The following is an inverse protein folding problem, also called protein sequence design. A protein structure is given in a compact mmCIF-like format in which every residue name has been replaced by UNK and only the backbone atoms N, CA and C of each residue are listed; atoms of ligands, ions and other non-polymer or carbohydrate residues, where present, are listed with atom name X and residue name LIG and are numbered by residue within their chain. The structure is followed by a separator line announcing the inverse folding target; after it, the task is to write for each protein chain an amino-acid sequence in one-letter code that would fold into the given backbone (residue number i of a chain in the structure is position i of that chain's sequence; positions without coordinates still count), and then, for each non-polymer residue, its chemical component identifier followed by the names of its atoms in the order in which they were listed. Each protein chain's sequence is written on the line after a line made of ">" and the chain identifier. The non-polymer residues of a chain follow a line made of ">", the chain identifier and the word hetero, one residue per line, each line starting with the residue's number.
data_IF_662554498890
#
_entry.id   IF_662554498890
#
_cell.length_a   1.000
_cell.length_b   1.000
_cell.length_c   1.000
_cell.angle_alpha   90.00
_cell.angle_beta   90.00
_cell.angle_gamma   90.00
#
_symmetry.space_group_name_H-M   'P 1'
#
loop_
_entity.id
_entity.type
_entity.pdbx_description
1 polymer ?
#
# COMPACT_ATOMS: atom_id res chain seq x y z
N UNK A 1 26.77 -1.91 9.76
CA UNK A 1 25.70 -2.34 10.68
C UNK A 1 24.39 -1.23 10.72
N UNK A 2 23.51 -1.36 10.68
CA UNK A 2 22.62 -0.51 10.55
C UNK A 2 21.96 -0.45 11.95
N UNK A 3 21.31 0.26 12.36
CA UNK A 3 21.37 0.69 13.37
C UNK A 3 19.96 0.31 14.22
N UNK A 4 18.91 -0.17 13.16
CA UNK A 4 17.85 -0.20 13.53
C UNK A 4 17.62 -1.24 14.09
N UNK A 5 17.93 -2.61 13.80
CA UNK A 5 17.90 -3.49 13.75
C UNK A 5 19.63 -4.39 13.79
N UNK A 6 19.87 -4.08 14.72
CA UNK A 6 21.30 -5.06 15.11
C UNK A 6 20.70 -6.42 15.30
N UNK A 7 22.23 -7.14 14.45
CA UNK A 7 22.21 -8.54 13.77
C UNK A 7 20.84 -9.63 14.02
N UNK A 8 19.47 -8.54 13.32
CA UNK A 8 18.81 -9.31 12.45
C UNK A 8 19.60 -9.92 11.17
N UNK A 9 19.23 -11.26 10.93
CA UNK A 9 19.56 -12.02 9.43
C UNK A 9 18.47 -11.21 8.72
N UNK A 10 17.17 -10.91 8.84
CA UNK A 10 16.08 -11.00 8.08
C UNK A 10 15.40 -9.41 8.64
N UNK A 11 14.68 -8.52 7.53
CA UNK A 11 14.34 -7.03 8.05
C UNK A 11 14.40 -6.78 6.73
N UNK A 12 12.74 -5.63 7.40
CA UNK A 12 12.02 -5.06 6.27
C UNK A 12 11.83 -3.36 7.36
N UNK A 13 12.07 -2.31 6.50
CA UNK A 13 12.41 -1.15 7.48
C UNK A 13 11.23 -0.47 6.41
N UNK A 14 10.33 0.01 6.82
CA UNK A 14 9.68 1.02 6.00
C UNK A 14 9.98 2.89 6.43
N UNK A 15 9.56 3.79 5.40
CA UNK A 15 9.35 5.05 5.81
C UNK A 15 8.13 5.23 5.19
N UNK A 16 7.90 6.55 5.00
CA UNK A 16 6.87 7.45 4.49
C UNK A 16 7.08 7.13 2.77
N UNK A 17 8.41 7.67 2.41
CA UNK A 17 8.79 7.68 0.81
C UNK A 17 9.74 6.39 0.53
N UNK A 18 10.11 5.56 1.31
CA UNK A 18 10.83 4.25 0.82
C UNK A 18 10.88 3.58 1.90
N UNK A 19 11.12 2.04 1.34
CA UNK A 19 11.25 1.15 1.90
C UNK A 19 12.67 0.08 1.49
N UNK A 20 12.72 -1.04 2.95
CA UNK A 20 14.30 -1.62 2.82
C UNK A 20 13.73 -2.82 2.93
N UNK A 21 14.22 -3.43 1.97
CA UNK A 21 14.13 -5.55 2.99
C UNK A 21 15.40 -6.06 2.58
N UNK A 22 15.83 -6.54 3.15
CA UNK A 22 16.71 -7.40 3.53
C UNK A 22 16.46 -8.94 3.91
N UNK A 23 16.67 -9.71 3.43
CA UNK A 23 16.30 -11.62 3.73
C UNK A 23 17.89 -12.12 3.39
N UNK A 24 17.81 -12.96 3.71
CA UNK A 24 18.91 -14.07 3.59
C UNK A 24 18.28 -14.92 2.71
N UNK A 25 16.89 -15.72 2.38
CA UNK A 25 16.68 -16.40 1.34
C UNK A 25 16.26 -15.51 0.19
N UNK A 26 16.08 -15.77 -0.92
CA UNK A 26 15.22 -14.81 -1.97
C UNK A 26 13.74 -14.81 -1.50
N UNK A 27 13.41 -13.67 -1.59
CA UNK A 27 12.09 -13.31 -2.14
C UNK A 27 11.56 -12.86 -2.54
N UNK A 28 12.53 -12.41 -4.37
CA UNK A 28 12.18 -11.54 -5.54
C UNK A 28 10.85 -12.47 -6.31
N UNK A 29 9.81 -12.15 -6.00
CA UNK A 29 8.74 -12.57 -7.15
C UNK A 29 7.89 -13.36 -6.08
N UNK A 30 8.36 -13.22 -5.05
CA UNK A 30 7.02 -14.39 -3.97
C UNK A 30 6.24 -13.05 -3.33
N UNK A 31 5.01 -13.61 -3.42
CA UNK A 31 4.05 -12.81 -3.15
C UNK A 31 4.20 -13.40 -1.19
N UNK A 32 4.06 -12.35 -0.56
CA UNK A 32 4.23 -12.22 1.07
C UNK A 32 2.65 -11.28 1.05
N UNK A 33 1.83 -11.85 1.63
CA UNK A 33 0.49 -11.09 2.24
C UNK A 33 0.40 -10.59 3.89
N UNK A 34 1.36 -10.88 4.23
CA UNK A 34 1.50 -10.56 5.96
C UNK A 34 1.07 -9.21 6.44
N UNK A 35 0.55 -8.68 7.00
CA UNK A 35 0.05 -7.75 7.50
C UNK A 35 1.47 -7.14 8.29
N UNK A 36 2.56 -6.30 7.57
CA UNK A 36 3.71 -5.90 8.32
C UNK A 36 3.25 -5.29 9.52
N UNK A 37 2.41 -3.39 9.41
CA UNK A 37 1.80 -2.66 10.05
C UNK A 37 0.75 -2.54 9.53
N UNK A 38 -0.39 -2.25 10.59
CA UNK A 38 -1.60 -1.70 10.60
C UNK A 38 -2.04 -0.18 11.24
N UNK A 39 -2.19 0.88 10.60
CA UNK A 39 -2.22 1.95 11.43
C UNK A 39 -4.09 2.41 11.17
N UNK A 40 -4.81 2.69 12.11
CA UNK A 40 -6.28 2.86 12.05
C UNK A 40 -6.45 4.36 12.73
N UNK A 41 -7.29 5.17 12.15
CA UNK A 41 -7.86 6.29 13.06
C UNK A 41 -9.70 6.10 13.18
N UNK A 42 -9.43 6.44 14.89
CA UNK A 42 -10.55 6.05 15.62
C UNK A 42 -11.35 7.04 15.48
N UNK A 43 -11.49 8.28 14.81
CA UNK A 43 -12.06 8.76 14.61
C UNK A 43 -13.34 8.51 13.19
N UNK A 44 -14.85 8.99 13.31
CA UNK A 44 -15.66 8.74 13.01
C UNK A 44 -15.96 9.66 10.94
N UNK A 45 -15.91 9.32 10.26
CA UNK A 45 -16.41 9.41 9.03
C UNK A 45 -17.54 10.35 8.64
N UNK A 46 -17.56 11.56 8.22
CA UNK A 46 -18.95 11.92 7.81
C UNK A 46 -19.37 11.24 6.67
N UNK A 47 -21.18 11.07 6.87
CA UNK A 47 -21.74 10.18 5.68
C UNK A 47 -21.14 8.89 5.73
N UNK A 48 -21.07 7.98 6.68
CA UNK A 48 -20.61 6.37 6.43
C UNK A 48 -20.18 5.37 5.39
N UNK A 49 -21.45 5.42 5.23
CA UNK A 49 -21.87 4.75 4.09
C UNK A 49 -21.49 5.34 2.46
N UNK A 50 -21.61 6.42 2.38
CA UNK A 50 -21.02 6.73 1.15
C UNK A 50 -19.46 7.11 1.42
N UNK A 51 -18.58 7.49 2.45
CA UNK A 51 -17.22 7.20 2.76
C UNK A 51 -16.61 5.91 2.08
N UNK A 52 -17.86 4.69 2.88
CA UNK A 52 -17.24 3.59 2.49
C UNK A 52 -17.00 3.31 1.27
N UNK A 53 -18.29 3.33 0.61
CA UNK A 53 -18.58 2.78 -1.08
C UNK A 53 -17.47 3.60 -1.87
N UNK A 54 -17.49 4.94 -1.38
CA UNK A 54 -16.41 5.67 -2.46
C UNK A 54 -14.95 5.17 -2.14
N UNK A 55 -14.43 5.17 -0.98
CA UNK A 55 -12.78 4.24 -0.33
C UNK A 55 -12.96 3.07 -0.87
N UNK A 56 -13.76 2.07 -0.53
CA UNK A 56 -13.97 0.94 -1.60
C UNK A 56 -13.36 0.99 -2.99
N UNK A 57 -14.45 1.60 -3.80
CA UNK A 57 -13.79 2.19 -5.23
C UNK A 57 -12.64 2.59 -5.56
N UNK A 58 -12.11 3.78 -4.81
CA UNK A 58 -11.34 4.22 -4.80
C UNK A 58 -9.90 3.41 -4.85
N UNK A 59 -9.73 2.66 -3.50
CA UNK A 59 -8.71 0.95 -3.40
C UNK A 59 -8.62 0.64 -4.24
N UNK A 60 -10.06 -0.29 -5.21
CA UNK A 60 -9.82 -0.86 -6.25
C UNK A 60 -9.42 -0.33 -7.53
N UNK A 61 -9.44 1.25 -7.65
CA UNK A 61 -8.89 1.80 -8.73
C UNK A 61 -7.59 2.14 -8.34
N UNK A 62 -6.76 2.09 -7.47
CA UNK A 62 -5.92 2.42 -7.29
C UNK A 62 -5.02 1.14 -7.35
N UNK A 63 -5.43 0.22 -7.00
CA UNK A 63 -4.77 -1.32 -6.83
C UNK A 63 -4.28 -1.55 -8.21
N UNK A 64 -5.59 -1.28 -9.00
CA UNK A 64 -5.29 -1.85 -10.71
C UNK A 64 -4.65 -0.96 -11.19
N UNK A 65 -4.44 0.31 -10.90
CA UNK A 65 -3.18 1.01 -11.93
C UNK A 65 -1.70 0.90 -11.14
N UNK A 66 -1.70 0.55 -10.04
CA UNK A 66 -0.59 0.38 -9.21
C UNK A 66 -0.15 -0.88 -10.13
N UNK A 67 -0.58 -1.90 -10.06
CA UNK A 67 -0.57 -3.24 -10.93
C UNK A 67 -0.16 -2.85 -12.40
N UNK A 68 -0.89 -2.62 -13.34
CA UNK A 68 -1.40 -2.53 -14.63
C UNK A 68 -0.77 -1.09 -15.24
N UNK A 69 -0.65 -0.04 -15.11
CA UNK A 69 -0.77 0.79 -15.18
C UNK A 69 0.30 1.98 -15.04
N UNK A 70 1.50 1.37 -14.14
CA UNK A 70 2.10 2.27 -13.71
C UNK A 70 3.65 1.64 -13.31
N UNK A 71 4.39 2.00 -14.44
CA UNK A 71 5.70 1.77 -14.82
C UNK A 71 6.72 1.11 -13.49
N UNK A 72 6.11 2.36 -12.15
CA UNK A 72 6.73 2.36 -11.00
C UNK A 72 5.96 1.21 -9.44
N UNK A 73 4.69 0.75 -10.16
CA UNK A 73 3.85 0.02 -9.39
C UNK A 73 3.25 1.15 -8.51
N UNK A 74 3.43 2.14 -8.41
CA UNK A 74 2.28 3.16 -7.35
C UNK A 74 1.78 3.53 -8.08
N UNK A 75 0.62 4.11 -7.68
CA UNK A 75 -0.69 4.90 -7.88
C UNK A 75 -1.21 5.28 -6.60
N UNK A 76 -2.21 6.87 -6.80
CA UNK A 76 -2.47 7.74 -6.14
C UNK A 76 -3.75 7.72 -7.01
N UNK A 77 -4.52 8.47 -5.68
CA UNK A 77 -5.92 8.94 -6.79
C UNK A 77 -6.80 9.74 -5.27
N UNK A 78 -7.74 10.41 -5.92
CA UNK A 78 -8.87 10.87 -4.61
C UNK A 78 -10.40 10.68 -5.25
N UNK A 79 -11.34 10.91 -4.52
CA UNK A 79 -12.94 10.86 -4.67
C UNK A 79 -13.51 11.59 -3.75
N UNK A 80 -14.48 12.58 -4.25
CA UNK A 80 -15.34 13.58 -3.46
C UNK A 80 -16.16 12.48 -2.94
N UNK A 81 -16.18 12.85 -1.22
CA UNK A 81 -17.35 12.00 -0.45
C UNK A 81 -18.48 12.97 -0.67
N UNK A 82 -18.49 14.63 0.52
CA UNK A 82 -18.90 15.26 0.14
C UNK A 82 -18.70 16.60 -1.27
N UNK A 83 -19.24 17.68 -1.67
CA UNK A 83 -18.63 19.17 -2.38
C UNK A 83 -17.70 19.34 -1.65
N UNK A 84 -17.20 19.23 -0.07
CA UNK A 84 -16.34 19.98 0.32
C UNK A 84 -15.22 19.04 1.16
N UNK A 85 -15.21 17.64 1.04
CA UNK A 85 -14.39 16.93 1.21
C UNK A 85 -14.35 15.43 0.36
N UNK A 86 -12.80 15.37 -0.08
CA UNK A 86 -12.83 14.24 -0.35
C UNK A 86 -11.90 13.06 0.27
N UNK A 87 -11.44 12.30 -0.30
CA UNK A 87 -10.90 10.78 0.55
C UNK A 87 -9.71 10.72 -0.80
N UNK A 88 -8.72 10.58 -0.29
CA UNK A 88 -7.25 9.85 -0.61
C UNK A 88 -7.12 8.46 -0.89
N UNK A 89 -6.57 7.87 -1.58
CA UNK A 89 -6.11 6.19 -1.32
C UNK A 89 -4.90 6.52 -2.47
N UNK A 90 -3.50 5.94 -2.26
CA UNK A 90 -2.56 5.04 -2.19
C UNK A 90 -2.24 3.46 -2.58
N UNK A 91 -1.96 3.16 -3.16
CA UNK A 91 -1.60 1.86 -3.49
C UNK A 91 0.05 1.36 -3.93
N UNK A 92 0.75 0.82 -3.85
CA UNK A 92 2.17 0.78 -3.83
C UNK A 92 2.04 -1.16 -3.83
N UNK A 93 3.00 -1.40 -5.22
CA UNK A 93 3.56 -2.92 -5.06
C UNK A 93 5.26 -2.68 -5.06
N UNK A 94 5.87 -4.10 -4.80
CA UNK A 94 7.41 -3.92 -4.50
C UNK A 94 7.41 -4.36 -6.06
N UNK A 95 8.61 -4.13 -6.71
CA UNK A 95 9.26 -3.93 -7.89
C UNK A 95 9.10 -5.15 -8.90
N UNK A 96 9.32 -6.17 -7.98
CA UNK A 96 9.71 -7.42 -8.28
C UNK A 96 8.84 -8.20 -8.19
N UNK A 97 7.45 -8.08 -8.37
CA UNK A 97 6.23 -9.28 -8.54
C UNK A 97 5.53 -8.64 -9.79
N UNK A 98 4.75 -9.08 -10.66
CA UNK A 98 3.76 -9.08 -11.60
C UNK A 98 2.18 -8.69 -11.09
N UNK A 99 2.24 -8.21 -12.35
CA UNK A 99 0.54 -7.38 -12.21
C UNK A 99 0.08 -7.93 -11.24
N UNK A 100 -0.38 -9.39 -11.61
CA UNK A 100 -1.89 -10.61 -11.35
C UNK A 100 -0.90 -10.06 -9.62
N UNK A 101 0.10 -10.33 -8.88
CA UNK A 101 0.07 -10.66 -7.48
C UNK A 101 0.39 -8.70 -7.04
N UNK A 102 0.37 -8.11 -7.54
CA UNK A 102 -0.12 -7.11 -7.11
C UNK A 102 -1.50 -6.39 -6.88
N UNK A 103 -2.62 -7.09 -7.79
CA UNK A 103 -4.06 -6.81 -7.47
C UNK A 103 -4.91 -7.59 -7.20
N UNK A 104 -4.04 -8.43 -6.48
CA UNK A 104 -5.00 -9.72 -5.38
C UNK A 104 -6.13 -9.06 -4.78
#
# INVERSE_FOLDING_TARGET
>A
MTRVCPCKKSTILIYNACQLHHFIESFFGAVDASIVVSLVNSQNATQQEQFKARLGALMGKVMERAAYASPRMLAVSSAAVTPFMNVYGMAQCTRDLVGDDCNR
#
